data_IF_943628844460
#
_entry.id   IF_943628844460
#
_cell.length_a   1.000
_cell.length_b   1.000
_cell.length_c   1.000
_cell.angle_alpha   90.00
_cell.angle_beta   90.00
_cell.angle_gamma   90.00
#
_symmetry.space_group_name_H-M   'P 1'
#
loop_
_entity.id
_entity.type
_entity.pdbx_description
1 polymer ?
#
# COMPACT_ATOMS: atom_id res chain seq x y z
N UNK A 1 7.75 -16.18 -0.11
CA UNK A 1 7.87 -14.77 -0.60
C UNK A 1 9.16 -14.40 -0.65
N UNK A 2 9.23 -13.71 -1.56
CA UNK A 2 10.55 -12.77 -2.05
C UNK A 2 10.97 -12.34 -1.10
N UNK A 3 12.16 -11.82 -1.43
CA UNK A 3 12.75 -10.53 -0.69
C UNK A 3 12.46 -9.55 -0.36
N UNK A 4 11.98 -8.72 -1.70
CA UNK A 4 11.56 -7.25 -1.93
C UNK A 4 9.74 -7.37 -2.12
N UNK A 5 9.03 -5.91 -1.41
CA UNK A 5 7.95 -6.04 -1.84
C UNK A 5 7.66 -4.26 -2.77
N UNK A 6 6.66 -4.51 -3.34
CA UNK A 6 6.44 -3.47 -3.98
C UNK A 6 7.32 -1.84 -3.56
N UNK A 7 7.68 -1.44 -4.97
CA UNK A 7 8.62 -0.08 -4.30
C UNK A 7 7.25 1.23 -5.78
N UNK A 8 7.14 2.64 -5.26
CA UNK A 8 6.79 3.34 -6.11
C UNK A 8 7.40 3.30 -7.25
N UNK A 9 8.35 3.22 -7.63
CA UNK A 9 9.18 3.21 -9.17
C UNK A 9 8.64 1.81 -9.79
N UNK A 10 8.41 0.70 -8.99
CA UNK A 10 7.48 -0.41 -9.82
C UNK A 10 6.28 0.15 -10.61
N UNK A 11 5.77 0.86 -9.37
CA UNK A 11 4.00 0.88 -9.74
C UNK A 11 4.15 2.24 -10.61
N UNK A 12 4.29 3.07 -10.69
CA UNK A 12 4.53 4.19 -11.68
C UNK A 12 4.77 3.67 -12.92
N UNK A 13 6.13 2.38 -12.92
CA UNK A 13 5.73 1.55 -14.19
C UNK A 13 4.92 0.96 -15.12
N UNK A 14 4.54 0.33 -14.02
CA UNK A 14 3.12 -0.63 -14.42
C UNK A 14 1.92 0.08 -14.52
N UNK A 15 1.75 1.28 -14.42
CA UNK A 15 0.66 2.16 -14.19
C UNK A 15 1.26 2.94 -16.01
N UNK A 16 2.38 3.29 -15.97
CA UNK A 16 2.60 3.38 -17.49
C UNK A 16 2.65 2.63 -18.53
N UNK A 17 2.79 1.71 -18.51
CA UNK A 17 2.34 0.40 -19.17
C UNK A 17 1.11 0.18 -19.48
N UNK A 18 -0.03 0.08 -18.40
CA UNK A 18 -1.17 -0.69 -18.55
C UNK A 18 -2.16 0.11 -19.18
N UNK A 19 -1.50 1.87 -18.83
CA UNK A 19 -2.91 2.91 -19.07
C UNK A 19 -3.51 3.12 -17.99
N UNK A 20 -4.69 3.46 -18.11
CA UNK A 20 -6.28 3.69 -17.41
C UNK A 20 -6.85 2.50 -17.61
N UNK A 21 -6.65 1.59 -18.55
CA UNK A 21 -7.62 0.65 -18.50
C UNK A 21 -7.39 -0.79 -17.96
N UNK A 22 -6.64 -0.94 -17.00
CA UNK A 22 -6.16 -1.97 -15.81
C UNK A 22 -5.84 -1.61 -14.93
N UNK A 23 -6.29 -2.03 -13.71
CA UNK A 23 -5.72 -1.82 -12.61
C UNK A 23 -4.52 -2.18 -12.18
N UNK A 24 -3.48 -1.48 -11.24
CA UNK A 24 -2.95 -1.75 -10.41
C UNK A 24 -2.42 -2.27 -8.97
N UNK A 25 -2.25 -3.44 -8.75
CA UNK A 25 -1.97 -3.49 -7.13
C UNK A 25 -0.67 -3.50 -6.52
N UNK A 26 -0.37 -2.56 -5.92
CA UNK A 26 0.64 -2.36 -5.00
C UNK A 26 0.50 -3.56 -3.66
N UNK A 27 1.62 -4.56 -3.74
CA UNK A 27 1.58 -5.44 -2.95
C UNK A 27 2.75 -5.75 -2.07
N UNK A 28 3.09 -6.00 -0.90
CA UNK A 28 4.46 -6.44 0.07
C UNK A 28 4.86 -4.73 0.41
N UNK A 29 5.77 -4.57 1.52
CA UNK A 29 6.68 -3.35 1.71
C UNK A 29 5.31 -2.60 2.57
N UNK A 30 4.24 -2.54 2.55
CA UNK A 30 3.15 -1.13 2.88
C UNK A 30 2.82 -1.50 4.11
N UNK A 31 3.34 -0.47 5.01
CA UNK A 31 3.80 -0.85 6.47
C UNK A 31 2.55 0.50 7.17
N UNK A 32 1.57 1.53 6.56
CA UNK A 32 0.80 2.13 6.99
C UNK A 32 0.41 3.22 6.05
N UNK A 33 -0.18 4.05 6.86
CA UNK A 33 -1.00 5.17 5.37
C UNK A 33 -0.08 5.94 4.71
N UNK A 34 1.34 6.24 4.92
CA UNK A 34 1.84 6.93 4.26
C UNK A 34 2.38 6.17 3.06
N UNK A 35 3.09 5.31 2.79
CA UNK A 35 3.05 3.92 2.37
C UNK A 35 2.25 4.06 1.01
N UNK A 36 1.31 3.56 1.27
CA UNK A 36 -0.12 3.40 0.92
C UNK A 36 -0.42 4.51 0.14
N UNK A 37 -0.01 5.68 0.53
CA UNK A 37 -0.38 7.00 -0.26
C UNK A 37 -0.17 7.43 -1.30
N UNK A 38 1.67 7.03 -0.90
CA UNK A 38 2.77 7.21 -2.02
C UNK A 38 2.33 6.07 -3.26
N UNK A 39 1.88 5.03 -2.97
CA UNK A 39 1.26 3.65 -3.79
C UNK A 39 -0.15 4.03 -4.34
N UNK A 40 -0.38 4.76 -4.03
CA UNK A 40 -1.74 5.36 -4.86
C UNK A 40 -1.49 6.50 -5.19
N UNK A 41 -0.66 7.53 -5.35
CA UNK A 41 0.19 8.43 -6.16
C UNK A 41 0.93 8.54 -7.38
N UNK A 42 1.74 6.41 -7.05
CA UNK A 42 2.72 6.14 -8.39
C UNK A 42 1.11 5.54 -9.11
N UNK A 43 -0.03 5.53 -8.84
CA UNK A 43 -0.62 4.92 -9.75
C UNK A 43 -1.47 3.35 -9.76
N UNK A 44 -1.08 3.23 -8.15
CA UNK A 44 -1.98 1.97 -7.68
C UNK A 44 -3.43 2.34 -7.79
N UNK A 45 -4.61 1.17 -8.18
CA UNK A 45 -5.63 1.57 -7.59
C UNK A 45 -6.22 0.59 -6.30
N UNK A 46 -5.43 -0.72 -6.42
CA UNK A 46 -5.49 -0.88 -5.01
C UNK A 46 -4.20 -1.87 -4.05
N UNK A 47 -4.12 -1.93 -2.90
CA UNK A 47 -3.48 -1.83 -1.78
C UNK A 47 -3.50 -3.51 -1.38
N UNK A 48 -2.46 -4.11 -1.19
CA UNK A 48 -2.25 -5.49 -0.48
C UNK A 48 -1.59 -5.44 0.55
N UNK A 49 -2.00 -5.09 1.99
CA UNK A 49 -1.28 -5.58 3.19
C UNK A 49 -2.28 -6.01 3.93
N UNK A 50 -0.82 -6.69 5.14
CA UNK A 50 -1.23 -7.33 6.28
C UNK A 50 -2.24 -6.44 7.05
N UNK A 51 -1.45 -5.01 7.28
CA UNK A 51 -1.56 -3.92 8.44
C UNK A 51 -3.05 -2.95 7.71
N UNK A 52 -4.20 -3.78 7.14
CA UNK A 52 -5.23 -3.09 7.07
C UNK A 52 -6.20 -2.13 7.72
N UNK A 53 -6.40 -3.04 8.98
CA UNK A 53 -6.72 -1.89 10.17
C UNK A 53 -6.18 -0.93 10.78
N UNK A 54 -4.80 -0.91 10.58
CA UNK A 54 -3.74 0.30 10.86
C UNK A 54 -3.83 1.12 9.91
N UNK A 55 -3.32 1.51 8.46
CA UNK A 55 -4.22 1.91 7.69
C UNK A 55 -5.30 2.54 7.46
N UNK A 56 -6.37 1.98 7.82
CA UNK A 56 -8.11 2.42 8.13
C UNK A 56 -8.12 3.68 9.41
N UNK A 57 -7.25 3.26 10.34
CA UNK A 57 -7.46 4.04 11.65
C UNK A 57 -6.74 4.94 11.20
N UNK A 58 -5.36 5.26 10.75
CA UNK A 58 -4.63 6.48 10.66
C UNK A 58 -5.42 7.30 9.56
N UNK A 59 -5.71 6.55 8.70
CA UNK A 59 -6.66 7.45 7.81
C UNK A 59 -7.65 8.08 8.24
N UNK A 60 -8.49 7.54 9.34
CA UNK A 60 -9.49 8.36 9.96
C UNK A 60 -9.10 8.95 10.87
N UNK A 61 -7.71 9.44 11.23
CA UNK A 61 -7.45 10.55 12.27
C UNK A 61 -6.87 9.82 13.58
N UNK A 62 -7.66 8.25 13.87
CA UNK A 62 -6.96 7.64 14.73
C UNK A 62 -5.46 7.02 15.11
N UNK A 63 -4.89 7.47 15.72
CA UNK A 63 -3.73 7.22 16.37
C UNK A 63 -3.66 5.80 16.67
N UNK A 64 -3.01 4.72 15.97
CA UNK A 64 -3.43 3.31 16.14
C UNK A 64 -2.45 2.78 17.53
N UNK A 65 -3.30 2.63 18.49
CA UNK A 65 -2.48 1.58 19.78
C UNK A 65 -2.67 0.43 19.85
N UNK A 66 -3.11 -0.07 18.52
CA UNK A 66 -2.58 -1.68 18.44
C UNK A 66 -1.05 -1.95 18.37
N UNK A 67 -0.46 -2.45 19.37
CA UNK A 67 1.13 -2.90 19.65
C UNK A 67 1.00 -4.03 18.99
N UNK A 68 2.22 -4.35 17.91
CA UNK A 68 1.92 -5.73 16.51
C UNK A 68 2.16 -6.53 18.17
N UNK A 69 1.35 -7.57 18.02
CA UNK A 69 1.82 -8.79 19.17
C UNK A 69 0.23 -9.20 20.03
N UNK A 70 -0.92 -8.16 20.00
CA UNK A 70 -1.79 -8.60 20.88
C UNK A 70 -2.59 -9.42 19.91
N UNK A 71 -2.83 -10.39 19.76
CA UNK A 71 -3.55 -11.54 19.49
C UNK A 71 -4.21 -12.68 20.70
#
# INVERSE_FOLDING_TARGET
>A
FAKGGATVEDVALMRRVVGSNLGVKASGGVKGIEDARAMFEAGATRIGASVGVKIAQEASGVKSSIVAGSY
#
